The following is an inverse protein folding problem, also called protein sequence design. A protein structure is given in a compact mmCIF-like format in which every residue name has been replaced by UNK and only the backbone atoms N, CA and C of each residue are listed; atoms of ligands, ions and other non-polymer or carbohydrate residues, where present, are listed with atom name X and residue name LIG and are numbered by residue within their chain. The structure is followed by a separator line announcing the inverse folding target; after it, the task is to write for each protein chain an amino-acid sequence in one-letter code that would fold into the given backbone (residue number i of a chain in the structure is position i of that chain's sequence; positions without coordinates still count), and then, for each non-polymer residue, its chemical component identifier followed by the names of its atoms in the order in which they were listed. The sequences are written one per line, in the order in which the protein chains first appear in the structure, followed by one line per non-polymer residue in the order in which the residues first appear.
data_IF_374019182070
#
_entry.id   IF_374019182070
#
_cell.length_a   1.000
_cell.length_b   1.000
_cell.length_c   1.000
_cell.angle_alpha   90.00
_cell.angle_beta   90.00
_cell.angle_gamma   90.00
#
_symmetry.space_group_name_H-M   'P 1'
#
loop_
_entity.id
_entity.type
_entity.pdbx_description
1 polymer ?
#
# COMPACT_ATOMS: atom_id res chain seq x y z
N UNK A 1 -1.38 25.16 6.03
CA UNK A 1 -1.20 23.40 5.92
C UNK A 1 0.10 23.42 4.23
N UNK A 2 1.38 23.65 4.48
CA UNK A 2 1.82 23.19 2.99
C UNK A 2 1.17 22.41 2.27
N UNK A 3 1.13 22.41 1.43
CA UNK A 3 0.52 21.44 0.36
C UNK A 3 1.66 21.00 -0.88
N UNK A 4 2.71 20.31 0.24
CA UNK A 4 4.13 19.72 -0.47
C UNK A 4 3.74 18.57 -1.12
N UNK A 5 3.28 17.44 -0.19
CA UNK A 5 2.58 16.73 -1.01
C UNK A 5 1.65 15.65 -1.62
N UNK A 6 2.03 15.63 -3.20
CA UNK A 6 0.96 14.91 -4.10
C UNK A 6 0.40 13.88 -3.63
N UNK A 7 1.56 13.15 -3.10
CA UNK A 7 0.52 11.43 -2.59
C UNK A 7 1.24 10.85 -1.57
N UNK A 8 1.25 10.33 -0.72
CA UNK A 8 1.69 9.63 0.89
C UNK A 8 1.12 8.08 0.52
N UNK A 9 2.40 6.93 -0.02
CA UNK A 9 1.96 5.38 0.29
C UNK A 9 3.00 5.07 1.23
N UNK A 10 2.03 4.13 2.31
CA UNK A 10 2.38 4.17 3.52
C UNK A 10 2.47 1.81 3.36
N UNK A 11 3.30 1.28 3.16
CA UNK A 11 3.60 0.17 3.19
C UNK A 11 3.19 -0.57 4.55
N UNK A 12 2.97 -1.55 4.85
CA UNK A 12 2.36 -2.59 5.37
C UNK A 12 2.23 -3.92 5.74
N UNK A 13 2.93 -4.66 6.80
CA UNK A 13 2.92 -6.36 6.67
C UNK A 13 2.56 -6.86 7.71
N UNK A 14 1.45 -7.55 8.03
CA UNK A 14 2.14 -8.21 9.15
C UNK A 14 3.18 -9.23 9.94
N UNK A 15 4.03 -9.43 9.07
CA UNK A 15 5.53 -9.82 9.37
C UNK A 15 6.13 -8.49 9.64
N UNK A 16 5.78 -7.52 9.42
CA UNK A 16 6.58 -6.36 9.69
C UNK A 16 6.49 -5.90 11.77
N UNK A 17 7.84 -6.53 11.95
CA UNK A 17 7.94 -6.39 13.62
C UNK A 17 8.58 -4.89 14.10
N UNK A 18 8.41 -3.81 13.20
CA UNK A 18 10.00 -2.98 13.35
C UNK A 18 8.99 -1.73 13.99
N UNK A 19 8.18 -1.96 14.06
CA UNK A 19 6.92 -0.40 14.47
C UNK A 19 7.27 -0.79 16.18
N UNK A 20 7.91 -1.80 16.63
CA UNK A 20 8.05 -1.54 18.43
C UNK A 20 8.64 -0.37 19.07
N UNK A 21 9.14 0.63 17.94
CA UNK A 21 10.50 1.39 18.63
C UNK A 21 9.59 2.79 18.89
N UNK A 22 8.56 2.82 17.99
CA UNK A 22 7.91 3.88 18.23
C UNK A 22 6.40 3.66 19.21
N UNK A 23 6.03 2.76 19.64
CA UNK A 23 5.38 2.24 21.10
C UNK A 23 5.43 3.22 22.27
N UNK A 24 6.78 4.16 22.75
CA UNK A 24 7.06 4.94 23.76
C UNK A 24 6.14 6.48 24.04
N UNK A 25 5.55 6.71 22.46
CA UNK A 25 5.37 7.99 22.16
C UNK A 25 4.35 8.53 22.53
N UNK A 26 3.08 7.54 21.73
CA UNK A 26 1.73 7.76 21.33
C UNK A 26 1.10 6.53 21.43
N UNK A 27 0.28 6.74 23.00
CA UNK A 27 -0.83 5.59 23.30
C UNK A 27 -1.86 5.31 22.56
N UNK A 28 -1.25 5.40 20.88
CA UNK A 28 -2.22 4.69 20.41
C UNK A 28 -1.74 3.47 19.73
N UNK A 29 -3.16 2.52 19.76
CA UNK A 29 -3.31 1.17 19.19
C UNK A 29 -2.57 1.03 17.88
N UNK A 30 -1.57 0.00 17.64
CA UNK A 30 -1.07 -0.25 16.90
C UNK A 30 -1.25 -0.20 15.31
N UNK A 31 -0.38 0.84 14.35
CA UNK A 31 -0.53 0.81 13.14
C UNK A 31 0.36 -0.27 12.86
N UNK A 32 0.10 -1.22 12.16
CA UNK A 32 1.25 -2.14 11.58
C UNK A 32 0.56 -3.73 11.93
N UNK A 33 -0.98 -3.86 13.04
CA UNK A 33 -1.15 -5.02 12.45
C UNK A 33 -2.72 -4.94 12.07
N UNK A 34 -2.77 -5.22 10.62
CA UNK A 34 -4.97 -4.92 9.95
C UNK A 34 -4.73 -5.97 11.33
N UNK A 35 -5.69 -5.43 12.28
CA UNK A 35 -6.43 -6.40 12.89
C UNK A 35 -7.81 -6.24 11.67
N UNK A 36 -8.96 -7.24 11.61
CA UNK A 36 -9.99 -7.31 11.24
C UNK A 36 -10.73 -5.85 11.13
N UNK A 37 -10.69 -5.52 12.46
CA UNK A 37 -11.31 -4.38 12.61
C UNK A 37 -10.65 -3.20 12.82
N UNK A 38 -10.36 -2.15 12.54
CA UNK A 38 -10.11 -0.70 11.83
C UNK A 38 -10.69 -0.27 12.73
N UNK A 39 -10.38 0.94 13.87
CA UNK A 39 -10.76 1.64 14.71
C UNK A 39 -11.68 3.02 13.77
N UNK A 40 -12.96 3.32 14.35
CA UNK A 40 -13.92 4.13 13.03
C UNK A 40 -12.87 5.70 12.84
N UNK A 41 -12.51 6.14 13.81
CA UNK A 41 -11.15 7.16 14.19
C UNK A 41 -10.28 7.05 13.14
N UNK A 42 -9.56 5.88 12.71
CA UNK A 42 -8.65 5.81 11.43
C UNK A 42 -9.16 5.17 10.80
N UNK A 43 -10.54 4.80 10.34
CA UNK A 43 -10.79 4.83 8.95
C UNK A 43 -11.70 6.36 8.22
N UNK A 44 -12.21 6.73 9.36
CA UNK A 44 -12.76 8.26 8.66
C UNK A 44 -11.42 9.68 8.70
N UNK A 45 -10.25 8.95 9.19
CA UNK A 45 -9.10 9.80 8.47
C UNK A 45 -8.75 9.33 7.58
N UNK A 46 -8.35 8.67 7.31
CA UNK A 46 -8.32 7.58 5.66
C UNK A 46 -8.99 8.32 4.84
N UNK A 47 -9.95 8.08 5.05
CA UNK A 47 -11.36 8.14 4.18
C UNK A 47 -10.99 9.88 4.02
N UNK A 48 -11.11 10.75 4.87
CA UNK A 48 -10.51 12.37 4.89
C UNK A 48 -9.36 12.18 4.06
N UNK A 49 -8.31 11.88 3.98
CA UNK A 49 -7.17 12.16 3.62
C UNK A 49 -6.69 11.54 2.12
N UNK A 50 -7.18 11.79 0.98
CA UNK A 50 -7.34 10.60 -0.20
C UNK A 50 -5.84 11.02 -0.87
N UNK A 51 -5.03 11.66 -0.38
CA UNK A 51 -3.55 11.70 -0.79
C UNK A 51 -2.74 10.57 0.07
N UNK A 52 -3.24 9.89 1.05
CA UNK A 52 -2.90 8.90 2.02
C UNK A 52 -3.61 7.64 1.71
N UNK A 53 -2.34 6.80 1.43
CA UNK A 53 -2.44 5.58 0.89
C UNK A 53 -1.89 4.19 1.74
N UNK A 54 -2.86 3.48 2.08
CA UNK A 54 -2.09 2.56 3.38
C UNK A 54 -2.29 1.32 2.71
N UNK A 55 -1.25 0.40 2.03
CA UNK A 55 -1.25 -0.51 1.61
C UNK A 55 -0.77 -1.99 2.02
N UNK A 56 -1.72 -2.69 2.24
CA UNK A 56 -1.46 -4.16 2.80
C UNK A 56 -0.44 -4.67 1.98
N UNK A 57 0.93 -5.25 2.19
CA UNK A 57 1.61 -6.56 0.98
C UNK A 57 1.63 -7.52 1.85
N UNK A 58 0.92 -7.81 3.00
CA UNK A 58 0.92 -9.55 3.74
C UNK A 58 0.54 -10.34 2.46
N UNK A 59 -0.01 -10.46 1.94
CA UNK A 59 -0.53 -11.46 0.45
C UNK A 59 0.75 -10.87 -0.83
N UNK A 60 1.23 -10.46 -0.90
CA UNK A 60 2.06 -10.08 -1.79
C UNK A 60 2.88 -11.55 -2.04
N UNK A 61 3.15 -11.24 -3.54
CA UNK A 61 4.47 -12.58 -3.58
C UNK A 61 5.64 -12.32 -2.89
N UNK A 62 6.08 -13.40 -2.55
CA UNK A 62 7.30 -13.38 -1.46
C UNK A 62 7.51 -12.60 -0.41
N UNK A 63 6.40 -11.61 0.13
CA UNK A 63 5.88 -10.43 1.41
C UNK A 63 7.02 -11.15 2.47
N UNK A 64 6.99 -12.96 2.41
CA UNK A 64 7.68 -13.46 3.73
C UNK A 64 8.91 -14.01 3.58
N UNK A 65 9.28 -13.71 2.96
CA UNK A 65 10.76 -14.16 2.14
C UNK A 65 11.73 -13.71 3.38
N UNK A 66 11.47 -12.57 3.80
CA UNK A 66 13.06 -11.96 4.59
C UNK A 66 12.06 -11.34 6.01
N UNK A 67 13.17 -10.36 6.78
CA UNK A 67 12.80 -9.78 7.96
C UNK A 67 12.04 -8.64 7.47
N UNK A 68 10.91 -8.27 7.72
CA UNK A 68 10.36 -7.13 7.85
C UNK A 68 10.41 -6.21 6.43
N UNK A 69 11.11 -5.39 6.20
CA UNK A 69 11.18 -5.11 4.86
C UNK A 69 11.78 -5.12 3.86
N UNK A 70 12.41 -6.63 3.97
CA UNK A 70 12.63 -7.07 2.91
C UNK A 70 11.75 -6.73 1.13
N UNK A 71 10.89 -7.19 1.71
CA UNK A 71 9.54 -7.09 0.59
C UNK A 71 9.71 -6.03 -0.44
N UNK A 72 10.04 -4.86 -0.09
CA UNK A 72 10.79 -4.00 -1.00
C UNK A 72 11.49 -4.13 -2.02
N UNK A 73 12.65 -5.51 -1.97
CA UNK A 73 13.62 -5.82 -3.00
C UNK A 73 13.15 -7.41 -3.19
N UNK A 74 12.41 -7.84 -2.10
CA UNK A 74 12.14 -9.31 -2.60
C UNK A 74 10.87 -10.03 -3.13
N UNK A 75 9.85 -9.17 -2.99
CA UNK A 75 8.84 -9.38 -3.72
C UNK A 75 8.68 -8.44 -5.07
N UNK A 76 8.18 -9.32 -6.24
CA UNK A 76 8.78 -8.94 -7.68
C UNK A 76 7.15 -7.56 -7.95
N UNK A 77 6.36 -7.77 -6.90
CA UNK A 77 4.94 -7.46 -6.32
C UNK A 77 5.38 -5.76 -6.08
N UNK A 78 5.72 -5.74 -4.90
CA UNK A 78 5.77 -4.93 -4.29
C UNK A 78 6.80 -3.42 -4.42
N UNK A 79 7.98 -4.15 -5.82
CA UNK A 79 8.98 -3.65 -6.19
C UNK A 79 8.10 -2.84 -7.52
N UNK A 80 7.60 -3.58 -8.19
CA UNK A 80 6.70 -3.35 -9.59
C UNK A 80 5.59 -2.00 -9.02
N UNK A 81 4.83 -2.24 -7.96
CA UNK A 81 4.24 -1.00 -7.43
C UNK A 81 4.71 0.21 -6.66
N UNK A 82 6.08 0.32 -5.99
CA UNK A 82 7.25 1.32 -5.69
C UNK A 82 7.23 1.97 -7.08
N UNK A 83 8.15 1.58 -8.39
CA UNK A 83 8.61 1.15 -9.41
C UNK A 83 7.53 1.99 -10.33
N UNK A 84 6.15 1.96 -10.05
CA UNK A 84 5.45 3.02 -10.76
C UNK A 84 4.38 3.81 -10.20
N UNK A 85 4.77 4.11 -9.01
CA UNK A 85 4.61 4.86 -8.07
C UNK A 85 6.20 6.17 -8.91
N UNK A 86 6.81 5.74 -8.54
CA UNK A 86 8.04 6.83 -8.73
C UNK A 86 8.17 6.91 -10.16
N UNK A 87 8.57 6.18 -11.16
CA UNK A 87 8.22 6.59 -12.36
C UNK A 87 7.23 7.17 -13.55
N UNK A 88 6.05 7.15 -12.47
CA UNK A 88 4.89 7.16 -13.64
C UNK A 88 3.28 7.74 -12.89
N UNK A 89 3.81 8.05 -11.24
CA UNK A 89 2.69 8.77 -10.25
C UNK A 89 1.57 7.86 -10.34
N UNK A 90 1.41 6.81 -10.78
CA UNK A 90 0.22 6.49 -11.09
C UNK A 90 -0.23 5.93 -9.58
N UNK A 91 -2.02 5.96 -9.61
CA UNK A 91 -2.26 5.85 -8.36
C UNK A 91 -2.69 4.49 -7.96
N UNK A 92 -2.69 3.88 -6.64
CA UNK A 92 -3.14 2.82 -6.45
C UNK A 92 -3.89 2.13 -7.42
N UNK A 93 -4.64 2.49 -7.53
CA UNK A 93 -6.19 1.64 -8.33
C UNK A 93 -5.50 1.47 -9.72
N UNK A 94 -4.91 2.26 -10.46
CA UNK A 94 -4.12 2.74 -11.87
C UNK A 94 -3.03 1.55 -11.69
N UNK A 95 -2.35 1.15 -10.66
CA UNK A 95 -1.34 0.00 -10.68
C UNK A 95 -1.71 -1.33 -10.58
N UNK A 96 -3.39 -1.43 -10.48
CA UNK A 96 -4.27 -2.64 -10.39
C UNK A 96 -4.24 -2.99 -8.50
N UNK A 97 -4.02 -2.52 -8.02
CA UNK A 97 -4.27 -3.02 -6.23
C UNK A 97 -5.81 -2.50 -6.26
N UNK A 98 -6.24 -3.41 -5.17
CA UNK A 98 -7.71 -3.34 -4.91
C UNK A 98 -7.92 -2.76 -3.80
N UNK A 99 -9.57 -2.36 -3.18
CA UNK A 99 -9.48 -2.00 -2.11
C UNK A 99 -9.90 -2.71 -0.64
N UNK A 100 -9.66 -2.93 -0.18
CA UNK A 100 -10.34 -3.76 1.10
C UNK A 100 -11.45 -3.77 1.47
N UNK A 101 -12.36 -4.87 1.24
CA UNK A 101 -13.82 -5.12 1.46
C UNK A 101 -14.40 -4.04 2.20
N UNK A 102 -13.44 -4.35 3.51
CA UNK A 102 -14.27 -3.77 4.61
C UNK A 102 -13.07 -2.13 5.38
N UNK A 103 -12.29 -2.30 4.36
CA UNK A 103 -11.56 -1.06 4.93
C UNK A 103 -10.82 0.16 4.10
N UNK A 104 -10.79 1.37 4.35
CA UNK A 104 -10.10 2.49 3.02
C UNK A 104 -8.44 1.85 3.26
N UNK A 105 -7.88 0.67 3.14
CA UNK A 105 -6.79 -0.08 2.15
C UNK A 105 -6.42 -0.65 1.36
N UNK A 106 -5.11 -0.79 0.69
CA UNK A 106 -5.49 -1.32 -0.75
C UNK A 106 -4.27 -2.72 -0.52
N UNK A 107 -4.80 -3.57 -1.61
CA UNK A 107 -4.53 -4.81 -1.13
C UNK A 107 -4.00 -5.17 -2.56
N UNK A 108 -2.84 -5.97 -2.71
CA UNK A 108 -2.45 -7.19 -3.95
C UNK A 108 -3.57 -8.05 -3.71
N UNK A 109 -3.90 -7.97 -5.14
CA UNK A 109 -5.41 -8.74 -5.39
C UNK A 109 -3.89 -9.94 -6.27
N UNK A 110 -4.58 -11.31 -5.92
CA UNK A 110 -3.77 -12.66 -6.19
C UNK A 110 -3.31 -12.46 -8.37
N UNK A 111 -4.34 -11.62 -8.64
CA UNK A 111 -3.72 -11.52 -10.07
C UNK A 111 -2.94 -10.13 -10.59
N UNK A 112 -2.29 -9.28 -9.49
CA UNK A 112 -1.73 -8.03 -9.65
C UNK A 112 -1.09 -8.01 -10.97
N UNK A 113 -0.45 -8.47 -11.32
CA UNK A 113 0.99 -8.29 -12.54
C UNK A 113 0.14 -8.65 -13.65
N UNK A 114 -0.89 -9.16 -13.53
CA UNK A 114 -1.80 -9.26 -14.99
C UNK A 114 -2.23 -7.79 -14.96
N UNK A 115 -3.18 -7.67 -14.02
CA UNK A 115 -3.59 -6.16 -13.61
C UNK A 115 -2.57 -4.93 -14.07
N UNK A 116 -1.54 -4.70 -13.57
CA UNK A 116 -0.70 -4.33 -13.69
C UNK A 116 -0.63 -3.93 -15.33
N UNK A 117 -0.03 -4.68 -15.79
CA UNK A 117 -0.21 -5.15 -17.05
C UNK A 117 -0.83 -4.36 -17.73
N UNK A 118 -2.35 -5.18 -18.05
CA UNK A 118 -3.55 -4.47 -18.63
C UNK A 118 -3.57 -3.21 -18.31
N UNK A 119 -3.34 -2.57 -17.65
CA UNK A 119 -3.58 -0.94 -16.73
C UNK A 119 -2.81 -0.05 -17.81
N UNK A 120 -1.53 -0.85 -17.50
CA UNK A 120 -0.52 -0.13 -18.62
C UNK A 120 -0.68 -0.47 -20.13
N UNK A 121 -0.78 -1.21 -20.52
CA UNK A 121 -0.90 -1.23 -21.61
C UNK A 121 -2.34 -0.36 -22.69
N UNK A 122 -3.38 0.06 -21.52
CA UNK A 122 -4.54 0.49 -21.71
C UNK A 122 -4.17 2.19 -21.69
N UNK A 123 -3.14 2.22 -20.57
CA UNK A 123 -2.91 3.86 -20.44
C UNK A 123 -2.19 4.59 -21.69
N UNK A 124 -0.96 3.76 -21.93
CA UNK A 124 0.05 4.05 -22.77
C UNK A 124 -0.09 3.65 -24.25
N UNK A 125 -1.14 2.95 -25.01
CA UNK A 125 -1.43 2.24 -26.28
C UNK A 125 -2.54 3.25 -26.34
N UNK A 126 -3.61 3.77 -26.05
CA UNK A 126 -4.84 4.93 -25.79
C UNK A 126 -4.42 6.09 -25.90
N UNK A 127 -2.56 6.28 -26.03
CA UNK A 127 -2.29 7.60 -26.13
C UNK A 127 -1.67 7.68 -27.40
N UNK A 128 -1.88 7.18 -28.29
CA UNK A 128 -1.86 7.42 -29.96
C UNK A 128 -3.10 7.49 -30.61
#
# INVERSE_FOLDING_TARGET
MLDIVDNLSVYVSDSDSAVSAAEWIFDWGRLGQVRREMSPAVRYFLEKNPKLNLIDVTNAAHADSGNGHSYFRESPWVSSDVLMTLMYKLSPKDRGLQRSGTMPIWEFPSNYQERLFDNLQKKFNGQK
#
